data_IF_948454688136
#
_entry.id   IF_948454688136
#
_cell.length_a   1.000
_cell.length_b   1.000
_cell.length_c   1.000
_cell.angle_alpha   90.00
_cell.angle_beta   90.00
_cell.angle_gamma   90.00
#
_symmetry.space_group_name_H-M   'P 1'
#
loop_
_entity.id
_entity.type
_entity.pdbx_description
1 polymer ?
#
# COMPACT_ATOMS: atom_id res chain seq x y z
N UNK A 1 12.37 -29.61 26.34
CA UNK A 1 12.67 -29.56 24.93
C UNK A 1 11.77 -28.34 24.40
N UNK A 2 12.38 -27.04 24.10
CA UNK A 2 11.44 -25.51 23.79
C UNK A 2 10.42 -26.07 22.64
N UNK A 3 9.44 -25.76 23.25
CA UNK A 3 8.10 -26.76 22.15
C UNK A 3 8.34 -25.70 20.86
N UNK A 4 8.10 -26.47 19.71
CA UNK A 4 7.64 -25.35 18.60
C UNK A 4 6.44 -25.20 18.55
N UNK A 5 6.38 -23.81 18.96
CA UNK A 5 4.83 -23.62 18.62
C UNK A 5 4.28 -23.85 16.78
N UNK A 6 3.30 -24.68 16.56
CA UNK A 6 2.87 -25.05 15.33
C UNK A 6 2.78 -22.97 14.70
N UNK A 7 3.05 -23.30 13.26
CA UNK A 7 2.99 -22.00 13.05
C UNK A 7 1.47 -21.69 13.46
N UNK A 8 1.04 -20.49 14.07
CA UNK A 8 -0.54 -19.97 14.05
C UNK A 8 -0.92 -19.93 12.64
N UNK A 9 -1.83 -21.15 12.34
CA UNK A 9 -2.80 -21.17 11.52
C UNK A 9 -3.75 -19.94 11.14
N UNK A 10 -3.86 -19.83 9.95
CA UNK A 10 -4.31 -18.55 9.33
C UNK A 10 -5.61 -18.50 9.96
N UNK A 11 -5.81 -17.39 10.77
CA UNK A 11 -7.37 -17.09 11.40
C UNK A 11 -7.69 -15.39 11.42
N UNK A 12 -9.32 -15.61 10.74
CA UNK A 12 -9.57 -14.60 10.94
C UNK A 12 -10.15 -14.09 12.17
N UNK A 13 -10.31 -15.10 12.98
CA UNK A 13 -10.41 -13.80 14.63
C UNK A 13 -9.22 -14.67 15.38
N UNK A 14 -8.28 -14.46 15.65
CA UNK A 14 -7.39 -14.74 16.50
C UNK A 14 -7.38 -13.78 17.80
N UNK A 15 -8.32 -15.04 18.72
CA UNK A 15 -8.33 -14.56 20.53
C UNK A 15 -7.44 -15.07 21.31
N UNK A 16 -7.00 -14.43 22.11
CA UNK A 16 -5.77 -15.10 23.08
C UNK A 16 -7.03 -15.80 24.69
N UNK A 17 -6.81 -16.53 25.32
CA UNK A 17 -7.48 -16.82 26.56
C UNK A 17 -6.14 -17.33 27.61
N UNK A 18 -6.46 -16.18 28.78
CA UNK A 18 -6.91 -15.21 29.11
C UNK A 18 -6.68 -14.00 27.94
N UNK A 19 -7.83 -12.98 27.38
CA UNK A 19 -7.60 -11.73 26.47
C UNK A 19 -6.70 -10.59 27.26
N UNK A 20 -5.90 -10.38 26.45
CA UNK A 20 -4.59 -9.45 27.21
C UNK A 20 -5.93 -8.14 27.03
N UNK A 21 -5.58 -7.01 28.33
CA UNK A 21 -6.46 -5.67 27.86
C UNK A 21 -6.15 -5.00 27.31
N UNK A 22 -7.03 -4.86 25.99
CA UNK A 22 -6.38 -3.55 24.99
C UNK A 22 -6.45 -2.20 26.12
N UNK A 23 -5.45 -1.28 26.17
CA UNK A 23 -5.48 0.04 26.64
C UNK A 23 -6.34 0.78 26.17
N UNK A 24 -6.15 2.26 27.04
CA UNK A 24 -7.67 2.95 26.90
C UNK A 24 -7.71 3.39 25.80
N UNK A 25 -9.08 3.68 25.07
CA UNK A 25 -9.63 4.01 23.73
C UNK A 25 -9.27 5.13 23.13
N UNK A 26 -8.77 5.83 24.11
CA UNK A 26 -8.09 7.48 23.89
C UNK A 26 -7.17 7.03 22.90
N UNK A 27 -5.58 6.49 23.28
CA UNK A 27 -4.73 6.21 22.61
C UNK A 27 -4.54 6.04 21.43
N UNK A 28 -5.27 4.72 20.80
CA UNK A 28 -5.84 4.28 19.72
C UNK A 28 -6.54 5.53 18.83
N UNK A 29 -7.72 5.96 19.19
CA UNK A 29 -8.17 7.02 18.50
C UNK A 29 -7.14 8.44 18.27
N UNK A 30 -6.30 8.93 19.15
CA UNK A 30 -5.17 9.53 19.16
C UNK A 30 -4.33 9.32 17.34
N UNK A 31 -3.67 8.05 17.84
CA UNK A 31 -2.81 7.40 16.40
C UNK A 31 -3.94 7.66 15.31
N UNK A 32 -5.09 6.78 15.23
CA UNK A 32 -5.88 7.28 14.48
C UNK A 32 -6.33 8.86 13.80
N UNK A 33 -6.55 9.44 14.68
CA UNK A 33 -6.69 10.98 14.40
C UNK A 33 -5.36 11.22 13.81
N UNK A 34 -4.44 11.41 14.31
CA UNK A 34 -2.68 11.99 13.80
C UNK A 34 -2.51 11.24 12.31
N UNK A 35 -2.78 9.89 12.15
CA UNK A 35 -2.95 9.69 10.59
C UNK A 35 -3.80 9.95 9.51
N UNK A 36 -5.33 10.02 9.94
CA UNK A 36 -6.19 10.77 9.36
C UNK A 36 -5.95 12.02 8.66
N UNK A 37 -5.05 12.87 9.44
CA UNK A 37 -4.71 13.91 9.37
C UNK A 37 -3.20 13.99 8.57
N UNK A 38 -2.38 13.63 8.72
CA UNK A 38 -0.80 13.28 8.26
C UNK A 38 -0.72 12.86 6.93
N UNK A 39 -1.63 11.68 6.70
CA UNK A 39 -1.33 11.17 5.72
C UNK A 39 -2.18 12.02 4.50
N UNK A 40 -3.89 11.97 4.56
CA UNK A 40 -4.01 13.34 3.19
C UNK A 40 -3.35 15.06 3.36
N UNK A 41 -2.63 15.39 4.55
CA UNK A 41 -2.02 16.67 4.44
C UNK A 41 -0.37 16.29 3.31
N UNK A 42 -0.06 15.33 3.55
CA UNK A 42 0.95 14.80 2.78
C UNK A 42 0.69 14.64 1.28
N UNK A 43 -0.25 13.88 1.06
CA UNK A 43 -1.19 13.66 -0.22
C UNK A 43 -1.06 15.54 -0.93
N UNK A 44 -1.83 15.89 -0.21
CA UNK A 44 -2.07 17.06 -0.58
C UNK A 44 -1.04 18.22 -0.97
N UNK A 45 -0.40 18.04 -0.03
CA UNK A 45 0.93 18.82 -0.51
C UNK A 45 2.11 18.45 -1.36
N UNK A 46 2.29 17.16 -1.65
CA UNK A 46 2.81 16.46 -2.96
C UNK A 46 2.24 17.13 -4.16
N UNK A 47 0.38 16.71 -4.13
CA UNK A 47 -0.20 17.36 -4.96
C UNK A 47 -0.22 18.72 -5.54
N UNK A 48 -0.21 20.24 -4.65
CA UNK A 48 0.64 21.24 -4.71
C UNK A 48 1.63 21.34 -5.54
N UNK A 49 2.87 20.46 -5.08
CA UNK A 49 3.78 20.44 -5.58
C UNK A 49 4.60 19.83 -7.19
N UNK A 50 3.26 18.81 -7.22
CA UNK A 50 3.64 18.59 -8.95
C UNK A 50 2.31 19.15 -9.72
N UNK A 51 1.44 19.89 -9.08
CA UNK A 51 0.51 20.27 -9.85
C UNK A 51 0.93 21.08 -11.51
N UNK A 52 1.98 22.02 -11.05
CA UNK A 52 2.57 22.65 -12.22
C UNK A 52 3.17 22.10 -12.84
N UNK A 53 3.99 20.74 -12.67
CA UNK A 53 4.77 19.47 -13.94
C UNK A 53 3.53 18.95 -14.36
N UNK A 54 2.27 18.23 -13.50
CA UNK A 54 1.41 17.70 -14.42
C UNK A 54 0.28 18.51 -15.61
N UNK A 55 0.29 20.21 -15.53
CA UNK A 55 -0.13 20.81 -16.29
C UNK A 55 0.60 20.81 -17.89
N UNK A 56 2.24 21.31 -17.15
CA UNK A 56 3.28 21.23 -18.14
C UNK A 56 2.60 19.71 -19.01
N UNK A 57 3.25 19.17 -18.33
CA UNK A 57 3.38 17.49 -18.71
C UNK A 57 2.00 17.44 -20.08
N UNK A 58 0.91 17.63 -19.40
CA UNK A 58 -0.45 17.73 -20.23
C UNK A 58 -0.42 18.08 -21.85
N UNK A 59 0.00 19.70 -21.24
CA UNK A 59 -0.45 20.40 -22.69
C UNK A 59 0.87 19.99 -23.75
N UNK A 60 2.51 19.45 -23.50
CA UNK A 60 3.24 19.02 -24.03
C UNK A 60 2.41 17.60 -24.87
N UNK A 61 1.87 16.67 -24.20
CA UNK A 61 1.44 15.67 -24.83
C UNK A 61 0.44 16.07 -25.45
N UNK A 62 -0.49 16.84 -25.28
CA UNK A 62 -2.03 17.40 -25.91
C UNK A 62 -1.35 17.87 -27.46
N UNK A 63 -0.11 18.62 -27.20
CA UNK A 63 0.14 19.41 -28.77
C UNK A 63 1.28 18.32 -29.20
N UNK A 64 1.66 16.94 -29.05
CA UNK A 64 2.24 16.05 -29.63
C UNK A 64 1.00 15.02 -30.37
N UNK A 65 -0.34 14.79 -30.03
CA UNK A 65 -1.58 14.10 -30.24
C UNK A 65 -1.96 14.05 -31.35
N UNK A 66 -1.95 15.31 -31.92
CA UNK A 66 -2.54 15.92 -33.78
C UNK A 66 -1.60 14.84 -34.51
N UNK A 67 -0.34 14.53 -34.00
CA UNK A 67 0.78 14.70 -34.98
C UNK A 67 1.51 13.00 -34.80
N UNK A 68 0.75 12.08 -34.01
CA UNK A 68 1.25 10.89 -33.37
C UNK A 68 0.45 9.63 -35.03
N UNK A 69 1.22 9.43 -34.82
CA UNK A 69 0.49 7.86 -36.59
C UNK A 69 -0.69 6.94 -35.88
N UNK A 70 -0.47 6.68 -34.93
CA UNK A 70 -0.75 6.18 -33.64
C UNK A 70 -2.48 6.71 -33.43
N UNK A 71 -3.55 6.34 -34.05
CA UNK A 71 -4.85 7.44 -33.56
C UNK A 71 -5.50 5.65 -33.31
N UNK A 72 -5.43 5.34 -31.72
CA UNK A 72 -6.76 4.17 -31.53
C UNK A 72 -8.00 5.24 -31.67
N UNK A 73 -9.09 4.34 -32.79
CA UNK A 73 -9.99 4.98 -32.64
C UNK A 73 -11.19 4.81 -31.37
N UNK A 74 -10.71 3.86 -30.62
CA UNK A 74 -11.12 3.79 -29.24
C UNK A 74 -11.13 4.12 -27.74
N UNK A 75 -9.48 4.57 -28.50
CA UNK A 75 -8.97 5.76 -26.75
C UNK A 75 -8.65 7.16 -27.23
N UNK A 76 -9.30 8.29 -26.50
CA UNK A 76 -9.16 9.52 -26.37
C UNK A 76 -8.18 10.19 -26.25
N UNK A 77 -6.84 11.04 -26.58
CA UNK A 77 -5.95 11.74 -25.99
C UNK A 77 -6.06 11.35 -24.11
N UNK A 78 -6.76 11.90 -23.77
CA UNK A 78 -6.71 12.20 -22.10
C UNK A 78 -6.72 10.56 -21.75
N UNK A 79 -7.45 9.49 -22.49
CA UNK A 79 -7.38 8.02 -21.94
C UNK A 79 -5.94 7.70 -22.24
N UNK A 80 -4.94 8.20 -22.94
CA UNK A 80 -3.85 7.76 -23.35
C UNK A 80 -2.72 8.88 -22.38
N UNK A 81 -3.43 9.99 -21.89
CA UNK A 81 -2.38 10.90 -21.21
C UNK A 81 -2.56 9.78 -19.85
N UNK A 82 -3.82 9.41 -19.41
CA UNK A 82 -4.06 9.12 -17.87
C UNK A 82 -3.16 7.21 -17.56
N UNK A 83 -3.61 7.06 -18.56
CA UNK A 83 -2.99 5.52 -18.90
C UNK A 83 -1.59 5.36 -18.80
N UNK A 84 -0.99 5.88 -19.28
CA UNK A 84 0.92 6.59 -19.74
C UNK A 84 0.95 6.85 -18.63
N UNK A 85 0.58 7.85 -18.22
CA UNK A 85 0.88 8.65 -16.62
C UNK A 85 1.02 8.30 -15.93
N UNK A 86 -0.54 7.00 -15.49
CA UNK A 86 -0.42 6.90 -14.36
C UNK A 86 0.56 5.61 -14.09
N UNK A 87 0.37 4.34 -15.37
CA UNK A 87 1.25 3.39 -15.48
C UNK A 87 2.59 3.50 -15.33
N UNK A 88 3.29 4.92 -15.90
CA UNK A 88 4.69 5.53 -15.47
C UNK A 88 4.97 5.64 -14.06
N UNK A 89 3.87 6.14 -13.83
CA UNK A 89 3.77 6.56 -12.03
C UNK A 89 4.28 5.61 -11.16
N UNK A 90 3.31 4.60 -11.44
CA UNK A 90 3.00 3.27 -10.40
C UNK A 90 4.39 2.63 -11.11
N UNK A 91 4.86 2.12 -11.91
CA UNK A 91 6.15 1.29 -12.20
C UNK A 91 7.53 2.27 -11.92
N UNK A 92 7.73 3.40 -11.71
CA UNK A 92 8.30 4.54 -11.14
C UNK A 92 8.70 4.14 -9.57
N UNK A 93 7.57 4.26 -9.03
CA UNK A 93 7.46 3.78 -7.48
C UNK A 93 7.64 2.86 -7.23
N UNK A 94 7.01 1.49 -7.89
CA UNK A 94 7.95 0.45 -7.85
C UNK A 94 9.34 0.44 -8.18
N UNK A 95 9.81 0.56 -9.35
CA UNK A 95 11.35 0.73 -9.72
C UNK A 95 11.93 1.08 -8.06
N UNK A 96 12.03 2.11 -8.05
CA UNK A 96 12.53 3.46 -6.94
C UNK A 96 12.08 3.10 -5.62
N UNK A 97 11.37 2.60 -4.96
CA UNK A 97 10.81 2.00 -3.53
C UNK A 97 11.80 0.18 -3.81
N UNK A 98 11.30 -0.25 -4.46
CA UNK A 98 11.69 -1.58 -4.39
C UNK A 98 13.37 -1.54 -4.60
N UNK A 99 13.88 -1.13 -5.20
CA UNK A 99 15.09 -0.69 -5.92
C UNK A 99 16.00 -0.12 -4.86
N UNK A 100 15.29 0.42 -4.32
CA UNK A 100 16.13 1.64 -2.85
C UNK A 100 16.09 0.74 -1.90
N UNK A 101 14.84 -0.54 -1.35
CA UNK A 101 15.37 -1.69 -0.45
C UNK A 101 16.52 -2.83 -0.33
N UNK A 102 16.03 -3.12 -1.64
CA UNK A 102 17.26 -3.68 -2.21
C UNK A 102 18.80 -3.53 -2.21
N UNK A 103 18.96 -2.92 -2.01
CA UNK A 103 20.22 -1.71 -2.46
C UNK A 103 20.55 -1.68 -0.93
N UNK A 104 19.73 -1.20 0.09
CA UNK A 104 20.18 -1.69 1.36
C UNK A 104 20.49 -2.72 1.71
N UNK A 105 20.07 -4.21 1.01
CA UNK A 105 19.71 -5.44 1.52
C UNK A 105 21.10 -5.72 1.10
N UNK A 106 21.44 -5.48 -0.46
CA UNK A 106 22.60 -5.63 -0.76
C UNK A 106 24.32 -5.52 -0.13
N UNK A 107 23.60 -3.72 0.32
CA UNK A 107 25.03 -3.21 0.77
C UNK A 107 25.14 -2.87 2.29
N UNK A 108 24.48 -3.65 2.70
CA UNK A 108 24.38 -3.36 4.17
C UNK A 108 23.78 -2.16 4.56
N UNK A 109 23.11 -0.83 4.17
CA UNK A 109 22.99 0.69 4.28
C UNK A 109 21.58 -0.12 5.27
N UNK A 110 21.67 1.29 6.07
CA UNK A 110 20.31 1.51 7.43
C UNK A 110 19.84 0.19 8.11
N UNK A 111 20.89 -0.93 8.39
CA UNK A 111 20.84 -1.57 9.08
C UNK A 111 20.27 -1.67 10.45
N UNK A 112 20.52 -0.52 11.17
CA UNK A 112 19.96 0.28 12.21
C UNK A 112 17.93 0.31 12.27
N UNK A 113 17.44 0.16 11.37
CA UNK A 113 16.30 0.30 10.99
C UNK A 113 16.07 -1.26 10.87
N UNK A 114 16.81 -2.24 9.72
CA UNK A 114 16.21 -3.44 9.42
C UNK A 114 15.79 -4.25 10.61
N UNK A 115 14.83 -4.93 10.35
CA UNK A 115 13.63 -6.08 11.31
C UNK A 115 14.76 -6.93 11.23
N UNK A 116 15.06 -7.48 12.45
CA UNK A 116 16.16 -8.70 12.59
C UNK A 116 15.59 -10.22 11.77
N UNK A 117 16.41 -10.67 11.51
CA UNK A 117 15.86 -12.06 10.80
C UNK A 117 16.30 -12.72 11.20
N UNK A 118 15.94 -14.02 11.24
CA UNK A 118 16.67 -15.71 12.21
C UNK A 118 15.99 -16.34 9.79
N UNK A 119 16.92 -17.44 9.90
CA UNK A 119 16.93 -18.24 8.22
C UNK A 119 15.53 -18.69 8.10
N UNK A 120 15.39 -19.28 8.75
CA UNK A 120 13.21 -19.73 8.24
C UNK A 120 12.49 -18.68 8.12
N UNK A 121 12.80 -17.10 8.34
CA UNK A 121 12.49 -16.09 7.57
C UNK A 121 12.94 -15.67 6.40
N UNK A 122 13.88 -16.30 5.81
CA UNK A 122 14.47 -15.89 4.35
C UNK A 122 13.98 -16.22 3.66
N UNK A 123 13.29 -15.44 2.07
CA UNK A 123 12.83 -16.14 1.17
C UNK A 123 13.68 -16.92 0.16
N UNK A 124 13.34 -17.83 -0.29
CA UNK A 124 14.64 -18.72 -1.37
C UNK A 124 14.79 -17.84 -2.68
N UNK A 125 15.72 -17.92 -3.48
CA UNK A 125 16.30 -17.29 -4.76
C UNK A 125 15.58 -17.62 -5.91
N UNK A 126 14.68 -18.57 -5.83
CA UNK A 126 13.54 -18.75 -6.91
C UNK A 126 12.23 -18.19 -6.28
N UNK A 127 11.85 -18.10 -4.92
CA UNK A 127 10.67 -17.22 -5.27
C UNK A 127 10.97 -15.47 -5.51
N UNK A 128 12.03 -15.44 -4.76
CA UNK A 128 12.06 -13.55 -5.36
C UNK A 128 12.77 -13.56 -6.54
N UNK A 129 13.04 -14.04 -7.23
CA UNK A 129 13.24 -14.19 -8.96
C UNK A 129 11.92 -14.70 -9.32
N UNK A 130 10.47 -15.31 -9.31
CA UNK A 130 9.65 -15.66 -9.66
C UNK A 130 8.52 -14.23 -9.49
N UNK A 131 9.11 -13.58 -8.40
CA UNK A 131 8.01 -12.24 -8.03
C UNK A 131 8.32 -10.69 -8.77
N UNK A 132 9.83 -10.78 -8.77
CA UNK A 132 10.53 -9.72 -9.47
C UNK A 132 9.94 -10.09 -10.87
N UNK A 133 10.30 -11.30 -11.47
CA UNK A 133 10.02 -10.97 -13.16
C UNK A 133 8.27 -11.35 -13.52
N UNK A 134 7.05 -11.43 -12.09
CA UNK A 134 5.96 -11.37 -12.36
C UNK A 134 5.52 -9.86 -12.16
N UNK A 135 6.29 -9.09 -11.22
CA UNK A 135 6.14 -7.93 -10.89
C UNK A 135 6.44 -6.98 -12.18
N UNK A 136 7.87 -7.23 -12.84
CA UNK A 136 7.96 -6.43 -13.35
C UNK A 136 7.08 -6.96 -14.72
N UNK A 137 6.53 -8.02 -15.13
CA UNK A 137 5.51 -7.84 -16.31
C UNK A 137 4.13 -7.47 -16.07
N UNK A 138 3.81 -7.34 -15.20
CA UNK A 138 2.73 -6.75 -14.44
C UNK A 138 2.88 -5.11 -15.03
N UNK A 139 3.82 -4.97 -13.95
CA UNK A 139 4.38 -3.19 -14.54
C UNK A 139 4.68 -2.64 -15.78
N UNK A 140 4.99 -3.59 -16.53
CA UNK A 140 5.52 -3.11 -17.85
C UNK A 140 4.66 -3.36 -18.96
N UNK A 141 3.91 -4.76 -18.88
CA UNK A 141 2.68 -5.19 -19.97
C UNK A 141 1.24 -4.89 -19.83
N UNK A 142 0.99 -5.64 -18.37
CA UNK A 142 -0.41 -6.10 -17.76
C UNK A 142 -1.15 -5.36 -17.78
N UNK A 143 -0.66 -4.30 -16.55
CA UNK A 143 -0.77 -3.13 -15.77
C UNK A 143 -1.26 -1.94 -16.84
N UNK A 144 -0.43 -1.84 -17.78
CA UNK A 144 -0.79 -0.60 -18.74
C UNK A 144 -1.72 -0.70 -19.73
N UNK A 145 -1.26 -2.26 -20.39
CA UNK A 145 -3.25 -2.51 -21.13
C UNK A 145 -4.20 -2.48 -20.70
N UNK A 146 -3.75 -3.39 -18.83
CA UNK A 146 -5.51 -3.34 -18.34
C UNK A 146 -5.77 -1.91 -18.10
N UNK A 147 -5.37 -0.81 -17.64
CA UNK A 147 -5.20 0.47 -17.74
C UNK A 147 -6.03 1.29 -19.27
N UNK A 148 -5.48 0.96 -19.95
CA UNK A 148 -5.30 2.13 -21.45
C UNK A 148 -7.17 0.70 -21.85
N UNK A 149 -7.19 -0.71 -21.50
CA UNK A 149 -8.44 -1.27 -22.30
C UNK A 149 -9.61 -1.48 -21.81
N UNK A 150 -9.43 -1.15 -20.27
CA UNK A 150 -10.42 -1.82 -19.27
C UNK A 150 -10.77 0.14 -18.28
N UNK A 151 -9.85 -0.17 -17.30
CA UNK A 151 -9.74 1.35 -16.56
C UNK A 151 -10.08 2.55 -16.98
N UNK A 152 -9.18 2.86 -17.73
CA UNK A 152 -9.84 4.53 -18.15
C UNK A 152 -10.78 4.96 -19.15
N UNK A 153 -11.26 3.66 -20.11
CA UNK A 153 -12.42 3.57 -20.62
C UNK A 153 -13.48 3.94 -19.55
N UNK A 154 -13.74 2.87 -18.63
CA UNK A 154 -14.86 2.89 -17.58
C UNK A 154 -14.95 4.07 -16.82
N UNK A 155 -13.36 4.61 -16.63
CA UNK A 155 -13.60 5.93 -15.54
C UNK A 155 -14.33 7.32 -16.41
N UNK A 156 -13.64 6.81 -17.72
CA UNK A 156 -14.73 8.48 -18.63
C UNK A 156 -15.53 8.11 -19.45
N UNK A 157 -16.47 6.91 -19.16
CA UNK A 157 -17.41 6.39 -19.19
C UNK A 157 -18.42 7.05 -18.20
N UNK A 158 -18.26 6.61 -16.96
CA UNK A 158 -18.37 7.39 -16.00
C UNK A 158 -18.81 9.06 -16.02
N UNK A 159 -17.62 9.62 -16.15
CA UNK A 159 -17.61 10.19 -15.73
C UNK A 159 -18.21 11.31 -16.86
N UNK A 160 -18.57 10.97 -17.94
CA UNK A 160 -19.17 11.47 -19.28
C UNK A 160 -21.38 10.95 -18.85
N UNK A 161 -21.06 9.88 -17.92
CA UNK A 161 -22.62 9.29 -17.44
C UNK A 161 -23.13 10.63 -16.39
N UNK A 162 -22.19 11.22 -15.74
CA UNK A 162 -22.33 12.05 -14.41
C UNK A 162 -22.20 13.68 -15.37
N UNK A 163 -22.10 14.11 -16.90
CA UNK A 163 -21.90 14.65 -16.59
C UNK A 163 -20.69 16.34 -16.31
N UNK A 164 -19.26 14.96 -15.64
CA UNK A 164 -18.62 16.08 -15.06
C UNK A 164 -17.62 16.59 -15.96
N UNK A 165 -16.63 17.81 -15.50
CA UNK A 165 -15.50 18.50 -16.29
C UNK A 165 -14.66 17.45 -16.50
N UNK A 166 -13.56 17.47 -17.85
CA UNK A 166 -12.52 16.92 -18.09
C UNK A 166 -11.71 16.41 -16.54
N UNK A 167 -11.92 15.18 -16.40
CA UNK A 167 -10.91 15.02 -15.19
C UNK A 167 -9.38 15.12 -15.39
N UNK A 168 -9.13 15.74 -16.43
CA UNK A 168 -7.28 15.75 -17.01
C UNK A 168 -7.13 16.85 -16.91
N UNK A 169 -8.06 17.81 -17.47
CA UNK A 169 -7.71 19.17 -18.36
C UNK A 169 -7.24 20.09 -16.69
N UNK A 170 -5.91 20.67 -16.40
CA UNK A 170 -5.33 21.41 -15.41
C UNK A 170 -6.52 22.44 -15.11
N UNK A 171 -7.29 23.27 -15.99
CA UNK A 171 -8.33 24.32 -15.10
C UNK A 171 -9.50 23.48 -14.52
N UNK A 172 -9.62 22.54 -14.31
CA UNK A 172 -10.50 21.93 -13.49
C UNK A 172 -9.69 21.26 -12.48
N UNK A 173 -8.53 21.98 -12.04
CA UNK A 173 -8.04 21.22 -10.48
C UNK A 173 -8.74 21.95 -9.62
N UNK A 174 -9.14 20.89 -8.61
CA UNK A 174 -9.47 21.31 -7.45
C UNK A 174 -9.07 21.99 -6.46
N UNK A 175 -9.69 22.99 -5.16
CA UNK A 175 -9.10 24.15 -4.53
C UNK A 175 -8.26 22.95 -3.70
N UNK A 176 -7.31 23.66 -2.74
CA UNK A 176 -6.33 22.78 -1.69
C UNK A 176 -7.43 22.22 -0.72
N UNK A 177 -8.40 22.95 -0.12
CA UNK A 177 -9.43 22.00 0.55
C UNK A 177 -9.98 20.97 0.17
N UNK A 178 -10.86 21.00 -1.03
CA UNK A 178 -11.17 19.85 -1.87
C UNK A 178 -10.16 18.75 -2.20
N UNK A 179 -9.53 18.99 -2.54
CA UNK A 179 -8.53 18.30 -2.68
C UNK A 179 -7.81 17.27 -1.04
N UNK A 180 -7.50 18.05 -0.24
CA UNK A 180 -7.24 17.42 1.00
C UNK A 180 -8.57 17.14 1.31
N UNK A 181 -9.87 17.27 1.55
CA UNK A 181 -11.06 16.39 2.20
C UNK A 181 -10.97 15.27 1.16
N UNK A 182 -10.80 15.05 -0.69
CA UNK A 182 -10.77 14.25 -1.20
C UNK A 182 -9.48 13.10 -0.89
N UNK A 183 -8.95 13.76 -0.62
CA UNK A 183 -7.55 12.40 -0.19
C UNK A 183 -7.86 12.06 1.67
N UNK A 184 -8.87 12.50 2.34
CA UNK A 184 -9.05 12.44 3.56
C UNK A 184 -10.06 11.02 3.51
N UNK A 185 -11.20 11.50 2.66
CA UNK A 185 -11.96 10.54 2.04
C UNK A 185 -11.87 9.22 1.79
N UNK A 186 -10.56 9.39 0.88
CA UNK A 186 -10.29 8.08 0.06
C UNK A 186 -9.37 7.63 1.02
N UNK A 187 -8.73 7.76 2.23
CA UNK A 187 -8.02 7.56 2.83
C UNK A 187 -8.61 6.62 3.43
N UNK A 188 -9.65 7.05 4.40
CA UNK A 188 -11.01 6.70 4.96
C UNK A 188 -11.65 5.62 4.75
N UNK A 189 -11.88 5.35 3.24
CA UNK A 189 -12.64 4.23 2.79
C UNK A 189 -11.28 3.37 2.22
N UNK A 190 -10.08 3.71 1.92
CA UNK A 190 -9.03 2.38 1.81
C UNK A 190 -8.81 1.86 2.65
N UNK A 191 -8.60 2.48 3.87
CA UNK A 191 -8.61 1.74 5.35
C UNK A 191 -8.94 1.01 5.73
N UNK A 192 -10.39 1.40 5.49
CA UNK A 192 -11.76 0.07 6.22
C UNK A 192 -12.03 -0.82 5.10
N UNK A 193 -12.23 -0.41 3.84
CA UNK A 193 -12.15 -1.99 3.17
C UNK A 193 -10.75 -2.36 3.30
N UNK A 194 -9.56 -1.92 3.11
CA UNK A 194 -8.62 -3.11 3.01
C UNK A 194 -8.74 -3.75 4.33
N UNK A 195 -9.32 -3.45 5.72
CA UNK A 195 -9.00 -4.01 7.05
C UNK A 195 -9.65 -5.22 6.61
N UNK A 196 -11.25 -5.10 6.31
CA UNK A 196 -11.98 -6.24 5.85
C UNK A 196 -12.23 -7.02 4.99
N UNK A 197 -11.52 -6.38 3.69
CA UNK A 197 -10.78 -7.89 2.77
C UNK A 197 -9.77 -7.96 3.42
N UNK A 198 -8.77 -8.00 3.49
CA UNK A 198 -7.45 -8.48 4.58
C UNK A 198 -8.17 -9.58 5.07
N UNK A 199 -8.90 -9.22 6.16
CA UNK A 199 -9.42 -10.45 6.96
C UNK A 199 -10.15 -11.04 6.99
N UNK A 200 -11.35 -10.95 5.60
CA UNK A 200 -11.44 -12.01 5.07
C UNK A 200 -10.96 -12.84 4.20
N UNK A 201 -9.74 -12.55 3.42
CA UNK A 201 -8.62 -13.11 3.32
C UNK A 201 -7.96 -14.41 3.93
N UNK A 202 -7.94 -13.87 5.51
CA UNK A 202 -7.64 -14.84 6.70
C UNK A 202 -9.15 -15.83 7.40
N UNK A 203 -9.87 -15.58 6.07
CA UNK A 203 -11.03 -16.71 6.54
C UNK A 203 -9.95 -18.09 5.81
N UNK A 204 -10.25 -19.12 6.25
CA UNK A 204 -9.49 -20.61 5.85
C UNK A 204 -9.79 -20.84 4.72
N UNK A 205 -10.60 -20.88 3.94
CA UNK A 205 -10.71 -21.27 2.86
C UNK A 205 -10.49 -20.76 1.52
N UNK A 206 -10.51 -19.28 1.88
CA UNK A 206 -9.55 -18.02 0.94
C UNK A 206 -8.28 -17.86 1.30
N UNK A 207 -7.78 -17.59 2.90
CA UNK A 207 -6.28 -18.07 2.93
C UNK A 207 -5.98 -19.05 2.05
N UNK A 208 -6.13 -20.15 2.04
CA UNK A 208 -5.68 -21.29 1.57
C UNK A 208 -4.99 -21.45 0.34
N UNK A 209 -6.36 -20.94 -0.71
CA UNK A 209 -6.28 -20.99 -1.84
C UNK A 209 -5.64 -19.62 -2.69
N UNK A 210 -5.86 -18.43 -1.65
CA UNK A 210 -5.93 -16.93 -2.41
C UNK A 210 -4.57 -16.38 -1.43
N UNK A 211 -4.91 -16.03 0.00
CA UNK A 211 -3.77 -15.45 0.78
C UNK A 211 -2.64 -16.07 1.03
N UNK A 212 -2.77 -17.18 0.90
CA UNK A 212 -1.05 -18.68 1.67
C UNK A 212 -0.04 -17.89 0.46
N UNK A 213 -0.03 -17.21 -0.57
CA UNK A 213 0.86 -17.21 -1.80
C UNK A 213 1.45 -15.92 -1.26
N UNK A 214 0.88 -14.78 -0.67
CA UNK A 214 1.41 -13.52 -0.29
C UNK A 214 1.87 -13.48 1.01
N UNK A 215 1.96 -14.80 2.14
CA UNK A 215 2.19 -14.79 3.27
C UNK A 215 3.40 -16.42 2.89
N UNK A 216 3.88 -16.91 1.75
CA UNK A 216 5.21 -17.68 0.95
C UNK A 216 6.34 -16.64 1.80
N UNK A 217 6.33 -14.88 1.76
CA UNK A 217 7.32 -14.00 2.59
C UNK A 217 6.99 -13.79 3.95
N UNK A 218 7.69 -15.09 4.65
CA UNK A 218 7.26 -14.63 6.07
C UNK A 218 8.13 -13.32 6.77
N UNK A 219 9.05 -13.30 6.57
CA UNK A 219 10.20 -12.00 6.99
C UNK A 219 9.58 -10.94 5.58
N UNK A 220 8.86 -9.93 5.84
CA UNK A 220 8.99 -8.88 4.70
C UNK A 220 10.19 -8.61 3.85
N UNK A 221 9.64 -8.48 2.62
CA UNK A 221 10.48 -7.50 2.03
C UNK A 221 9.77 -6.75 0.97
N UNK A 222 10.25 -5.62 0.39
CA UNK A 222 9.72 -4.40 0.05
C UNK A 222 8.64 -5.13 -1.15
N UNK A 223 9.20 -6.06 -2.53
CA UNK A 223 8.88 -6.43 -3.61
C UNK A 223 7.69 -7.50 -2.55
N UNK A 224 7.74 -8.10 -2.19
CA UNK A 224 6.51 -9.01 -1.61
C UNK A 224 5.43 -8.31 -1.44
N UNK A 225 4.85 -7.24 -1.38
CA UNK A 225 3.62 -6.96 -1.84
C UNK A 225 3.10 -6.95 -2.74
N UNK A 226 3.97 -7.45 -4.20
CA UNK A 226 3.36 -7.54 -5.72
C UNK A 226 3.26 -9.32 -5.26
N UNK A 227 3.69 -10.13 -4.74
CA UNK A 227 3.53 -11.40 -4.64
C UNK A 227 2.55 -11.87 -4.29
N UNK A 228 0.84 -11.22 -4.58
CA UNK A 228 -0.31 -11.33 -4.44
C UNK A 228 -0.67 -12.65 -5.57
N UNK A 229 -2.17 -13.21 -4.98
CA UNK A 229 -3.07 -13.55 -6.40
C UNK A 229 -4.00 -12.44 -6.57
N UNK A 230 -4.00 -12.78 -8.14
CA UNK A 230 -4.93 -11.41 -8.65
C UNK A 230 -6.10 -11.03 -7.78
N UNK A 231 -6.98 -11.77 -7.27
CA UNK A 231 -8.13 -11.71 -6.36
C UNK A 231 -7.96 -10.82 -5.09
N UNK A 232 -6.64 -11.19 -4.58
CA UNK A 232 -6.50 -10.79 -3.27
C UNK A 232 -6.12 -8.89 -4.27
N UNK A 233 -5.18 -8.93 -5.42
CA UNK A 233 -5.26 -7.37 -5.44
C UNK A 233 -5.84 -6.86 -5.74
N UNK A 234 -7.33 -7.71 -6.54
CA UNK A 234 -8.16 -6.65 -6.52
C UNK A 234 -9.72 -6.11 -5.13
N UNK A 235 -9.27 -7.29 -4.37
CA UNK A 235 -9.98 -7.11 -2.97
C UNK A 235 -9.33 -6.13 -1.95
N UNK A 236 -8.29 -5.74 -1.96
CA UNK A 236 -7.35 -5.54 -0.76
C UNK A 236 -5.84 -4.69 -1.34
N UNK A 237 -6.14 -4.15 -3.16
CA UNK A 237 -5.22 -3.00 -3.71
C UNK A 237 -6.55 -2.33 -4.29
N UNK A 238 -7.46 -2.67 -5.63
CA UNK A 238 -7.94 -1.94 -6.43
C UNK A 238 -9.18 -1.53 -6.41
N UNK A 239 -9.78 -1.97 -5.60
CA UNK A 239 -11.10 -1.92 -4.75
C UNK A 239 -10.79 -0.87 -4.23
N UNK A 240 -10.10 -0.92 -2.74
CA UNK A 240 -9.34 -0.49 -1.81
C UNK A 240 -9.29 1.45 -2.73
N UNK A 241 -8.24 1.37 -3.43
CA UNK A 241 -7.29 2.32 -4.00
C UNK A 241 -8.47 3.15 -4.72
N UNK A 242 -9.30 2.42 -5.77
CA UNK A 242 -10.51 3.30 -6.27
C UNK A 242 -11.39 3.36 -6.03
N UNK A 243 -12.08 2.88 -4.93
CA UNK A 243 -13.65 2.95 -4.86
C UNK A 243 -13.54 4.76 -3.96
N UNK A 244 -12.42 5.44 -3.64
CA UNK A 244 -12.75 6.53 -2.75
C UNK A 244 -12.72 7.79 -4.36
N UNK A 245 -11.64 7.37 -4.92
CA UNK A 245 -11.84 8.07 -6.14
C UNK A 245 -12.73 8.33 -7.08
N UNK A 246 -13.74 7.26 -7.19
CA UNK A 246 -14.58 6.94 -7.93
C UNK A 246 -16.18 7.48 -7.63
N UNK A 247 -15.75 7.90 -6.23
CA UNK A 247 -16.91 8.60 -4.89
C UNK A 247 -16.96 9.73 -5.12
N UNK A 248 -15.74 10.16 -4.91
CA UNK A 248 -15.43 11.76 -4.82
C UNK A 248 -15.07 12.51 -6.26
N UNK A 249 -15.06 11.38 -7.33
CA UNK A 249 -14.85 12.50 -8.49
C UNK A 249 -13.80 12.79 -8.57
N UNK A 250 -12.65 12.12 -8.51
CA UNK A 250 -11.26 12.97 -8.18
C UNK A 250 -10.57 13.15 -9.55
N UNK A 251 -10.22 14.42 -9.67
CA UNK A 251 -9.01 14.55 -10.81
C UNK A 251 -8.04 13.93 -10.90
N UNK A 252 -7.48 13.52 -12.31
CA UNK A 252 -6.61 12.81 -12.49
C UNK A 252 -5.08 13.00 -11.98
N UNK A 253 -4.98 14.16 -11.55
CA UNK A 253 -3.57 14.43 -11.15
C UNK A 253 -3.86 13.79 -9.49
N UNK A 254 -5.04 14.42 -8.53
CA UNK A 254 -5.45 13.33 -7.38
C UNK A 254 -4.73 12.15 -7.54
N UNK A 255 -5.15 11.23 -8.51
CA UNK A 255 -5.21 9.73 -8.75
C UNK A 255 -3.56 9.85 -8.81
N UNK A 256 -2.65 10.35 -9.28
CA UNK A 256 -1.26 10.00 -9.29
C UNK A 256 -0.86 10.51 -7.98
N UNK A 257 -0.99 11.16 -7.75
CA UNK A 257 -0.46 11.62 -6.35
C UNK A 257 -1.33 10.68 -5.25
N UNK A 258 -2.28 10.10 -5.27
CA UNK A 258 -2.71 8.87 -4.15
C UNK A 258 -2.07 7.80 -4.86
N UNK A 259 -1.83 7.02 -5.89
CA UNK A 259 -1.28 5.91 -5.83
C UNK A 259 0.19 6.16 -5.42
N UNK A 260 0.90 7.40 -6.00
CA UNK A 260 2.27 7.18 -5.68
C UNK A 260 2.20 7.34 -3.82
N UNK A 261 1.70 7.68 -2.94
CA UNK A 261 1.83 8.14 -1.57
C UNK A 261 1.27 6.43 -1.02
N UNK A 262 0.47 6.09 -1.80
CA UNK A 262 -0.45 4.83 -0.87
C UNK A 262 0.67 3.77 -1.68
N UNK A 263 1.13 3.55 -2.44
CA UNK A 263 2.26 2.42 -2.80
C UNK A 263 3.45 2.60 -2.11
N UNK A 264 3.97 4.22 -1.76
CA UNK A 264 5.04 4.30 -0.96
C UNK A 264 4.91 3.72 0.29
N UNK A 265 3.85 3.92 0.77
CA UNK A 265 3.14 3.68 2.11
C UNK A 265 3.30 1.52 2.19
N UNK A 266 2.98 1.40 1.15
CA UNK A 266 2.63 0.01 0.86
C UNK A 266 4.24 -0.55 0.85
N UNK A 267 4.69 -0.49 0.03
CA UNK A 267 6.09 -0.92 -0.04
C UNK A 267 7.42 -0.69 1.08
N UNK A 268 7.42 0.56 1.82
CA UNK A 268 7.79 0.57 3.14
C UNK A 268 6.89 -0.69 4.29
N UNK A 269 5.79 -0.44 4.23
CA UNK A 269 5.20 -1.43 5.05
C UNK A 269 5.39 -3.19 4.83
N UNK A 270 5.63 -3.33 3.85
CA UNK A 270 6.67 -4.88 3.50
C UNK A 270 8.15 -4.75 3.24
N UNK A 271 8.74 -3.70 3.67
CA UNK A 271 10.03 -3.66 3.28
C UNK A 271 11.21 -4.16 4.25
N UNK A 272 10.62 -4.40 5.22
CA UNK A 272 11.43 -5.42 6.24
C UNK A 272 12.08 -4.26 6.77
N UNK A 273 11.83 -3.07 6.92
CA UNK A 273 12.67 -1.83 7.81
C UNK A 273 11.62 -1.14 8.71
N UNK A 274 11.82 -0.56 9.96
CA UNK A 274 11.00 -0.21 10.89
C UNK A 274 11.97 1.10 11.15
N UNK A 275 11.87 2.79 10.53
CA UNK A 275 12.56 3.42 10.41
C UNK A 275 11.65 4.55 11.63
N UNK A 276 11.45 3.22 13.04
CA UNK A 276 10.87 4.19 14.15
C UNK A 276 12.36 4.75 14.61
N UNK A 277 12.22 6.02 15.11
CA UNK A 277 13.21 6.79 15.70
C UNK A 277 14.34 7.96 15.39
N UNK A 278 13.90 7.21 13.60
CA UNK A 278 14.28 8.24 12.36
C UNK A 278 14.20 9.41 12.70
N UNK A 279 14.64 10.62 12.05
CA UNK A 279 14.11 11.89 11.98
C UNK A 279 12.67 11.64 10.99
N UNK A 280 13.21 10.91 9.87
CA UNK A 280 12.19 11.36 9.34
C UNK A 280 10.75 10.61 10.09
N UNK A 281 11.03 9.56 10.67
CA UNK A 281 9.85 9.21 11.57
C UNK A 281 9.38 10.56 12.54
N UNK A 282 10.13 10.77 12.86
CA UNK A 282 9.93 12.53 14.22
C UNK A 282 9.30 13.38 12.68
N UNK A 283 9.30 14.00 11.65
CA UNK A 283 8.87 14.59 10.54
C UNK A 283 7.45 13.86 10.16
N UNK A 284 6.91 12.78 10.44
CA UNK A 284 5.96 11.85 10.11
C UNK A 284 6.15 11.74 8.68
N UNK A 285 7.48 11.41 8.13
CA UNK A 285 7.56 11.23 6.65
C UNK A 285 7.74 9.77 6.63
N UNK A 286 7.51 8.45 7.44
CA UNK A 286 7.44 7.52 7.09
C UNK A 286 6.60 6.57 8.05
N UNK A 287 6.25 5.28 7.68
CA UNK A 287 5.15 4.57 8.01
C UNK A 287 5.62 3.41 9.05
N UNK A 288 6.88 3.50 10.03
CA UNK A 288 6.80 3.09 10.76
C UNK A 288 6.03 1.85 11.67
N UNK A 289 5.49 2.53 12.40
CA UNK A 289 4.46 1.99 13.26
C UNK A 289 3.72 0.55 12.16
N UNK A 290 3.30 0.93 10.86
CA UNK A 290 2.45 0.05 10.44
C UNK A 290 3.27 -0.52 9.46
N UNK A 291 4.75 -0.67 9.37
CA UNK A 291 5.94 -1.46 8.81
C UNK A 291 5.88 -2.58 10.00
N UNK A 292 6.49 -2.08 10.94
CA UNK A 292 6.51 -3.33 12.16
C UNK A 292 5.12 -4.01 12.25
N UNK A 293 3.67 -3.02 12.46
CA UNK A 293 2.40 -4.23 12.07
C UNK A 293 2.51 -5.12 11.45
N UNK A 294 2.91 -4.83 10.16
CA UNK A 294 2.36 -5.66 8.93
C UNK A 294 3.36 -6.73 8.95
N UNK A 295 4.91 -6.33 9.69
CA UNK A 295 5.84 -7.49 9.45
C UNK A 295 5.33 -8.43 10.70
N UNK A 296 5.06 -8.30 11.66
CA UNK A 296 4.28 -8.92 12.81
C UNK A 296 3.35 -9.90 12.23
N UNK A 297 2.52 -9.24 11.26
CA UNK A 297 1.06 -9.79 10.90
C UNK A 297 2.03 -10.86 10.10
N UNK A 298 2.71 -10.78 8.79
CA UNK A 298 3.47 -12.20 8.39
C UNK A 298 4.29 -13.01 8.99
N UNK A 299 4.95 -12.44 9.81
CA UNK A 299 5.37 -13.65 11.07
C UNK A 299 4.60 -14.45 11.42
N UNK A 300 3.55 -13.96 12.61
CA UNK A 300 2.84 -14.74 13.29
C UNK A 300 1.25 -15.35 12.08
N UNK A 301 0.91 -14.80 10.75
CA UNK A 301 -0.17 -14.93 10.06
C UNK A 301 -1.63 -14.90 10.74
N UNK A 302 -1.38 -13.96 12.03
CA UNK A 302 -2.94 -13.83 12.57
C UNK A 302 -2.71 -12.61 13.29
N UNK A 303 -4.15 -11.61 12.71
CA UNK A 303 -4.15 -10.55 13.51
C UNK A 303 -4.11 -9.07 12.61
N UNK A 304 -4.06 -8.38 13.17
CA UNK A 304 -3.38 -6.72 12.86
C UNK A 304 -3.50 -6.43 11.32
N UNK A 305 -4.81 -7.07 11.11
CA UNK A 305 -5.07 -6.92 9.22
C UNK A 305 -5.18 -5.64 8.67
N UNK A 306 -4.89 -4.69 9.54
CA UNK A 306 -5.05 -3.24 8.62
C UNK A 306 -4.34 -2.22 9.80
N UNK A 307 -5.30 -0.98 9.64
CA UNK A 307 -5.41 0.21 10.20
C UNK A 307 -5.77 -0.01 11.87
N UNK A 308 -4.70 0.27 12.60
CA UNK A 308 -4.62 -0.79 14.21
C UNK A 308 -5.90 -0.14 15.30
N UNK A 309 -6.74 0.88 14.51
CA UNK A 309 -7.99 1.33 15.21
C UNK A 309 -8.90 0.18 14.97
N UNK A 310 -8.62 -0.27 13.94
CA UNK A 310 -10.04 -1.55 13.21
C UNK A 310 -9.73 -2.58 13.79
N UNK A 311 -8.10 -2.78 13.85
CA UNK A 311 -7.97 -4.15 15.01
C UNK A 311 -8.30 -4.31 16.21
N UNK A 312 -7.79 -3.03 17.03
CA UNK A 312 -8.73 -2.44 18.53
C UNK A 312 -10.10 -2.38 18.61
N UNK A 313 -10.90 -1.65 17.58
CA UNK A 313 -12.41 -2.27 17.48
C UNK A 313 -13.04 -3.77 17.55
N UNK A 314 -12.41 -3.99 16.60
CA UNK A 314 -13.08 -5.53 16.08
C UNK A 314 -11.98 -6.73 17.25
N UNK A 315 -10.94 -6.47 17.75
CA UNK A 315 -10.64 -6.83 18.56
C UNK A 315 -9.42 -8.11 17.73
N UNK A 316 -8.42 -7.65 17.19
CA UNK A 316 -8.16 -9.02 16.32
C UNK A 316 -6.06 -8.59 16.39
N UNK A 317 -5.89 -7.95 17.43
CA UNK A 317 -4.70 -7.44 17.77
C UNK A 317 -4.21 -8.25 19.09
N UNK A 318 -4.65 -8.85 19.75
CA UNK A 318 -4.73 -9.70 20.93
C UNK A 318 -2.89 -10.26 21.15
N UNK A 319 -2.51 -11.05 20.09
CA UNK A 319 -0.68 -11.22 20.59
C UNK A 319 0.05 -9.84 20.52
N UNK A 320 -0.37 -8.67 19.31
CA UNK A 320 0.56 -7.75 19.58
C UNK A 320 0.44 -6.83 20.25
N UNK A 321 -0.60 -6.88 21.60
CA UNK A 321 -0.72 -6.12 22.54
C UNK A 321 -0.21 -6.60 23.98
N UNK A 322 -0.24 -7.93 23.53
CA UNK A 322 0.47 -8.63 24.81
C UNK A 322 1.76 -8.58 24.59
N UNK A 323 2.50 -8.92 23.23
CA UNK A 323 3.64 -8.34 23.02
C UNK A 323 4.53 -7.10 23.72
N UNK A 324 3.51 -5.84 23.44
CA UNK A 324 4.09 -4.97 24.12
C UNK A 324 3.97 -3.94 22.64
N UNK A 325 3.16 -3.88 21.51
CA UNK A 325 3.29 -3.85 20.37
C UNK A 325 4.52 -3.88 19.51
N UNK A 326 4.72 -2.56 18.66
CA UNK A 326 6.11 -2.30 18.28
C UNK A 326 7.49 -3.26 18.80
N UNK A 327 7.42 -1.88 19.87
CA UNK A 327 8.38 -2.33 20.36
C UNK A 327 9.23 -3.44 21.26
N UNK A 328 8.13 -3.67 21.87
CA UNK A 328 8.16 -5.58 21.92
C UNK A 328 8.14 -6.69 20.99
N UNK A 329 7.94 -5.94 19.78
CA UNK A 329 8.20 -6.89 18.43
C UNK A 329 9.50 -6.91 17.89
N UNK A 330 9.90 -5.47 18.21
CA UNK A 330 11.59 -5.44 17.58
C UNK A 330 12.47 -6.23 18.41
N UNK A 331 12.01 -5.73 20.02
CA UNK A 331 12.93 -6.74 21.05
C UNK A 331 12.74 -8.15 20.95
N UNK A 332 11.77 -8.81 20.32
CA UNK A 332 11.60 -10.01 20.40
C UNK A 332 12.60 -10.42 19.03
N UNK A 333 12.46 -9.84 18.21
CA UNK A 333 13.19 -10.69 16.85
C UNK A 333 14.69 -9.59 17.00
N UNK A 334 15.19 -9.09 17.79
CA UNK A 334 16.86 -9.31 18.86
C UNK A 334 16.68 -10.18 19.14
N UNK A 335 15.85 -10.25 20.47
CA UNK A 335 16.05 -11.63 20.94
C UNK A 335 16.77 -12.87 20.53
N UNK A 336 15.63 -13.11 19.49
CA UNK A 336 15.46 -14.79 18.45
C UNK A 336 16.76 -14.56 17.60
N UNK A 337 17.24 -13.33 17.27
CA UNK A 337 18.29 -13.32 16.61
C UNK A 337 19.61 -13.46 16.76
N UNK A 338 20.22 -13.64 18.52
CA UNK A 338 20.94 -13.63 19.38
C UNK A 338 21.16 -12.44 19.67
N UNK A 339 20.74 -11.45 19.49
CA UNK A 339 21.28 -9.74 19.92
C UNK A 339 20.99 -9.42 21.33
N UNK A 340 21.64 -9.57 22.50
CA UNK A 340 21.31 -9.14 23.32
C UNK A 340 21.92 -7.94 24.04
#
# INVERSE_FOLDING_TARGET
>A
MPGRLPPPGASACPRLSPRPEYGPAWHYLMRAAVRLLRFPLLCTVFHILTERGYAKAYVRFASLMPHTPFRMWWAQPDDLFFTIGLSLSISVVWLLENGFFMLCDRYSLLQQYKLRRVPSMQPSASLVRTTLLNSALSHLIIGPALMLLVVGPALRHLALARALPSPVLPETLPSWTTTWLNFTVAFFINEVIFYFGHRLLHWKPLYRTIHKQHHSYVGTRSFAAEYAHPVEDVLTAYIPFLLGIVLMNAHFHFVFCWFFCKLTETYESHSGYCFAGSWLHWFGLTNSSIAAHHDFHHTRNQGNFGWEILDYLCGTMDEWVRLGGRDGYISQLRAKAGDK
#
